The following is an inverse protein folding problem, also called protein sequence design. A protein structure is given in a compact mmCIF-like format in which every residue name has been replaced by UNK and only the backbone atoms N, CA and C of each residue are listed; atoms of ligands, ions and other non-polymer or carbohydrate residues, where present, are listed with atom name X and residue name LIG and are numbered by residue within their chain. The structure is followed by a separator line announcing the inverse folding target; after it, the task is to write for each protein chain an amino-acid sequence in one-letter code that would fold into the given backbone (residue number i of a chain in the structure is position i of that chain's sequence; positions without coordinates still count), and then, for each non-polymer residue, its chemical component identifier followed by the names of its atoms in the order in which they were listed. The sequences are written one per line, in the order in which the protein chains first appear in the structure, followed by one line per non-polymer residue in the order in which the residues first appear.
data_IF_806205260072
#
_entry.id   IF_806205260072
#
_cell.length_a   1.000
_cell.length_b   1.000
_cell.length_c   1.000
_cell.angle_alpha   90.00
_cell.angle_beta   90.00
_cell.angle_gamma   90.00
#
_symmetry.space_group_name_H-M   'P 1'
#
loop_
_entity.id
_entity.type
_entity.pdbx_description
1 polymer ?
#
# COMPACT_ATOMS: atom_id res chain seq x y z
N UNK A 1 28.03 -0.08 -9.10
CA UNK A 1 26.91 0.30 -10.01
C UNK A 1 26.68 -0.27 -10.98
N UNK A 2 26.70 -1.46 -11.69
CA UNK A 2 26.48 -2.86 -12.22
C UNK A 2 25.70 -3.46 -11.62
N UNK A 3 26.19 -3.71 -10.09
CA UNK A 3 25.62 -4.15 -8.84
C UNK A 3 24.76 -4.02 -8.60
N UNK A 4 24.47 -2.71 -8.78
CA UNK A 4 23.51 -2.15 -7.74
C UNK A 4 22.31 -2.18 -8.91
N UNK A 5 22.58 -2.14 -10.07
CA UNK A 5 21.61 -1.88 -11.43
C UNK A 5 21.11 -3.32 -11.31
N UNK A 6 21.78 -4.60 -11.16
CA UNK A 6 21.22 -5.87 -11.12
C UNK A 6 20.54 -6.01 -9.81
N UNK A 7 20.67 -5.62 -8.55
CA UNK A 7 19.78 -5.48 -7.46
C UNK A 7 18.12 -4.91 -7.52
N UNK A 8 18.61 -3.96 -8.21
CA UNK A 8 17.27 -3.21 -8.65
C UNK A 8 16.98 -3.61 -9.67
N UNK A 9 17.14 -4.27 -10.83
CA UNK A 9 16.48 -5.01 -11.57
C UNK A 9 15.70 -6.45 -10.93
N UNK A 10 16.20 -6.98 -9.97
CA UNK A 10 16.06 -8.50 -9.09
C UNK A 10 15.03 -8.28 -8.17
N UNK A 11 14.62 -6.91 -7.62
CA UNK A 11 13.94 -6.05 -6.62
C UNK A 11 12.70 -6.06 -7.69
N UNK A 12 12.65 -5.65 -8.50
CA UNK A 12 11.44 -4.99 -9.44
C UNK A 12 10.93 -6.28 -10.15
N UNK A 13 11.74 -7.35 -10.56
CA UNK A 13 11.06 -8.60 -11.16
C UNK A 13 10.76 -9.42 -9.77
N UNK A 14 11.08 -9.38 -8.34
CA UNK A 14 10.36 -9.89 -7.81
C UNK A 14 8.45 -9.45 -7.13
N UNK A 15 9.40 -7.93 -7.36
CA UNK A 15 7.72 -6.90 -6.97
C UNK A 15 6.70 -7.58 -8.21
N UNK A 16 6.68 -7.65 -9.10
CA UNK A 16 6.26 -7.68 -10.60
C UNK A 16 5.57 -9.54 -9.93
N UNK A 17 6.27 -10.35 -9.57
CA UNK A 17 5.75 -11.64 -9.40
C UNK A 17 4.75 -11.95 -8.15
N UNK A 18 4.98 -10.92 -6.89
CA UNK A 18 4.63 -10.44 -6.07
C UNK A 18 2.90 -9.70 -7.10
N UNK A 19 2.72 -8.68 -7.24
CA UNK A 19 1.76 -8.42 -8.26
C UNK A 19 0.88 -9.48 -8.74
N UNK A 20 1.58 -10.30 -9.59
CA UNK A 20 0.75 -11.23 -10.23
C UNK A 20 0.00 -12.45 -8.95
N UNK A 21 1.01 -12.66 -8.15
CA UNK A 21 0.60 -13.72 -6.82
C UNK A 21 -0.97 -12.57 -6.47
N UNK A 22 -1.06 -11.44 -6.24
CA UNK A 22 -2.13 -10.70 -5.91
C UNK A 22 -3.36 -10.72 -6.78
N UNK A 23 -2.75 -10.39 -7.86
CA UNK A 23 -4.25 -10.81 -9.07
C UNK A 23 -4.49 -12.22 -8.84
N UNK A 24 -3.78 -13.29 -8.90
CA UNK A 24 -3.95 -14.46 -9.26
C UNK A 24 -5.18 -14.56 -7.69
N UNK A 25 -4.63 -14.29 -6.00
CA UNK A 25 -5.35 -14.82 -5.18
C UNK A 25 -7.13 -13.81 -5.08
N UNK A 26 -7.15 -12.46 -6.26
CA UNK A 26 -7.98 -11.96 -6.02
C UNK A 26 -8.98 -12.16 -7.01
N UNK A 27 -8.65 -13.12 -8.10
CA UNK A 27 -9.29 -13.60 -9.05
C UNK A 27 -9.96 -15.28 -8.31
N UNK A 28 -9.09 -15.98 -7.28
CA UNK A 28 -9.49 -16.89 -6.48
C UNK A 28 -10.47 -16.47 -5.55
N UNK A 29 -11.19 -15.63 -5.40
CA UNK A 29 -11.78 -15.12 -4.17
C UNK A 29 -12.87 -14.25 -5.09
N UNK A 30 -12.98 -14.43 -6.37
CA UNK A 30 -14.14 -13.98 -7.31
C UNK A 30 -14.02 -12.48 -7.48
N UNK A 31 -12.94 -11.62 -6.76
CA UNK A 31 -12.93 -10.08 -6.25
C UNK A 31 -12.13 -9.38 -8.31
N UNK A 32 -12.90 -9.62 -9.34
CA UNK A 32 -12.25 -9.32 -10.55
C UNK A 32 -11.69 -7.76 -10.85
N UNK A 33 -12.52 -7.47 -10.02
CA UNK A 33 -12.40 -5.40 -10.02
C UNK A 33 -11.08 -4.97 -9.50
N UNK A 34 -10.62 -5.76 -8.61
CA UNK A 34 -9.71 -5.91 -7.50
C UNK A 34 -8.35 -6.70 -8.26
N UNK A 35 -8.59 -8.15 -8.92
CA UNK A 35 -7.71 -8.24 -9.81
C UNK A 35 -6.99 -7.27 -10.98
N UNK A 36 -7.77 -6.83 -11.73
CA UNK A 36 -7.81 -5.52 -12.37
C UNK A 36 -6.80 -4.14 -11.60
N UNK A 37 -7.29 -3.98 -10.08
CA UNK A 37 -6.46 -3.09 -9.80
C UNK A 37 -4.66 -3.27 -9.73
N UNK A 38 -4.31 -5.15 -9.29
CA UNK A 38 -2.91 -5.07 -9.52
C UNK A 38 -2.19 -5.32 -10.68
N UNK A 39 -3.42 -5.88 -11.44
CA UNK A 39 -2.93 -6.38 -13.10
C UNK A 39 -2.60 -5.09 -13.60
N UNK A 40 -3.46 -3.71 -13.41
CA UNK A 40 -2.57 -2.30 -13.37
C UNK A 40 -1.41 -2.05 -12.74
N UNK A 41 -1.80 -2.04 -11.65
CA UNK A 41 0.08 -1.92 -10.59
C UNK A 41 1.03 -2.85 -11.32
N UNK A 42 1.02 -3.98 -11.71
CA UNK A 42 1.95 -4.68 -12.54
C UNK A 42 2.06 -3.72 -13.79
N UNK A 43 1.12 -3.45 -14.52
CA UNK A 43 1.83 -2.40 -15.81
C UNK A 43 2.26 -1.07 -15.54
N UNK A 44 1.94 -0.77 -14.54
CA UNK A 44 3.27 0.74 -14.11
C UNK A 44 4.44 0.19 -13.86
N UNK A 45 4.52 -0.87 -12.89
CA UNK A 45 5.19 -1.19 -12.43
C UNK A 45 6.54 -1.58 -13.41
N UNK A 46 5.78 -1.70 -14.94
CA UNK A 46 7.17 -3.04 -15.61
C UNK A 46 7.18 -2.02 -16.70
N UNK A 47 7.07 -0.84 -16.78
CA UNK A 47 7.41 0.79 -17.19
C UNK A 47 8.77 0.89 -17.40
N UNK A 48 9.55 0.57 -18.25
CA UNK A 48 11.06 0.47 -18.68
C UNK A 48 11.59 2.10 -18.44
N UNK A 49 10.60 3.37 -18.26
CA UNK A 49 11.13 4.65 -18.59
C UNK A 49 11.34 4.50 -16.82
N UNK A 50 10.60 3.81 -15.57
CA UNK A 50 11.19 3.63 -14.13
C UNK A 50 12.18 3.45 -14.08
N UNK A 51 13.14 2.73 -14.74
CA UNK A 51 14.11 1.63 -14.50
C UNK A 51 15.45 2.77 -15.36
N UNK A 52 15.02 3.78 -16.31
CA UNK A 52 15.87 4.39 -16.97
C UNK A 52 15.73 5.37 -15.94
N UNK A 53 15.02 6.24 -15.54
CA UNK A 53 15.65 7.18 -14.65
C UNK A 53 16.01 6.97 -13.19
N UNK A 54 15.97 5.66 -12.72
CA UNK A 54 16.67 4.79 -11.66
C UNK A 54 17.95 4.76 -11.77
N UNK A 55 18.41 4.32 -13.23
CA UNK A 55 19.85 3.98 -13.53
C UNK A 55 19.94 4.83 -13.72
N UNK A 56 19.97 6.43 -14.11
CA UNK A 56 20.46 7.52 -14.70
C UNK A 56 21.10 7.67 -13.24
N UNK A 57 19.91 7.91 -12.23
CA UNK A 57 20.38 8.63 -10.68
C UNK A 57 21.74 8.01 -9.83
N UNK A 58 21.58 6.73 -10.22
CA UNK A 58 22.83 5.32 -10.22
C UNK A 58 24.01 5.82 -10.37
N UNK A 59 23.75 6.08 -12.32
CA UNK A 59 25.46 6.59 -12.83
C UNK A 59 25.97 7.71 -12.62
N UNK A 60 25.13 8.97 -11.99
CA UNK A 60 25.03 10.58 -11.96
C UNK A 60 25.71 10.61 -10.20
N UNK A 61 24.62 10.08 -9.48
CA UNK A 61 24.76 10.32 -7.74
C UNK A 61 25.92 9.10 -7.42
N UNK A 62 26.61 8.57 -8.21
CA UNK A 62 26.68 7.38 -6.99
C UNK A 62 26.24 6.87 -6.08
N UNK A 63 25.00 6.56 -6.06
CA UNK A 63 23.98 6.19 -4.80
C UNK A 63 23.58 4.92 -4.77
N UNK A 64 22.66 4.13 -3.65
CA UNK A 64 22.36 2.95 -3.90
C UNK A 64 21.53 3.26 -4.35
N UNK A 65 20.82 1.58 -4.94
CA UNK A 65 19.59 0.97 -5.51
C UNK A 65 18.42 1.67 -4.62
N UNK A 66 18.09 1.62 -3.34
CA UNK A 66 16.88 1.62 -2.47
C UNK A 66 17.06 3.26 -2.43
N UNK A 67 17.78 3.97 -2.55
CA UNK A 67 17.86 5.43 -2.71
C UNK A 67 17.22 5.84 -4.12
N UNK A 68 17.95 5.34 -4.83
CA UNK A 68 17.48 5.70 -6.79
C UNK A 68 16.03 5.41 -6.65
N UNK A 69 15.58 3.87 -6.61
CA UNK A 69 14.41 4.32 -6.64
C UNK A 69 13.34 4.27 -6.12
N UNK A 70 13.48 5.04 -4.57
CA UNK A 70 12.94 5.92 -3.55
C UNK A 70 12.82 7.25 -4.51
N UNK A 71 13.65 8.07 -4.78
CA UNK A 71 13.56 9.26 -5.65
C UNK A 71 12.68 9.38 -6.54
N UNK A 72 12.56 7.94 -7.87
CA UNK A 72 11.78 8.23 -9.04
C UNK A 72 10.24 7.77 -8.73
N UNK A 73 10.16 6.91 -7.64
CA UNK A 73 8.57 6.63 -6.96
C UNK A 73 8.09 7.90 -6.35
N UNK A 74 9.44 8.22 -5.42
CA UNK A 74 8.15 9.26 -4.51
C UNK A 74 8.16 10.45 -5.30
N UNK A 75 8.97 10.89 -6.50
CA UNK A 75 8.74 11.62 -7.46
C UNK A 75 7.40 11.57 -8.17
N UNK A 76 6.97 10.28 -8.53
CA UNK A 76 5.79 9.79 -8.99
C UNK A 76 4.57 10.28 -8.16
N UNK A 77 4.80 9.32 -6.91
CA UNK A 77 3.89 10.14 -5.85
C UNK A 77 3.34 11.28 -5.48
N UNK A 78 4.04 12.25 -5.52
CA UNK A 78 4.25 13.66 -5.42
C UNK A 78 3.51 13.96 -6.62
N UNK A 79 3.32 13.67 -7.90
CA UNK A 79 2.92 14.02 -9.45
C UNK A 79 1.21 13.52 -8.69
N UNK A 80 0.98 12.35 -8.62
CA UNK A 80 -0.27 11.79 -8.51
C UNK A 80 -1.21 12.64 -7.05
N UNK A 81 -0.18 13.30 -6.29
CA UNK A 81 -0.79 13.96 -4.86
C UNK A 81 -1.18 15.48 -6.04
N UNK A 82 -0.35 15.96 -6.85
CA UNK A 82 -0.67 17.44 -7.35
C UNK A 82 -1.64 17.05 -8.39
N UNK A 83 -2.88 16.18 -8.67
CA UNK A 83 -3.43 16.16 -9.54
C UNK A 83 -4.78 16.95 -8.96
N UNK A 84 -5.96 17.79 -9.54
CA UNK A 84 -6.79 17.92 -9.40
C UNK A 84 -7.83 17.05 -8.94
N UNK A 85 -8.26 15.82 -9.18
CA UNK A 85 -9.29 14.91 -9.03
C UNK A 85 -8.31 13.79 -7.73
N UNK A 86 -9.68 14.37 -6.87
CA UNK A 86 -9.13 13.63 -5.61
C UNK A 86 -9.29 11.76 -5.39
N UNK A 87 -10.16 11.21 -6.70
CA UNK A 87 -10.01 9.99 -7.02
C UNK A 87 -8.18 9.61 -7.99
N UNK A 88 -8.15 10.39 -8.28
CA UNK A 88 -6.60 9.96 -9.62
C UNK A 88 -5.58 10.31 -7.59
N UNK A 89 -5.76 12.04 -6.97
CA UNK A 89 -4.80 11.71 -6.09
C UNK A 89 -4.37 10.70 -5.38
N UNK A 90 -5.71 9.89 -5.22
CA UNK A 90 -5.32 8.57 -4.18
C UNK A 90 -4.68 7.67 -4.65
N UNK A 91 -4.27 7.93 -5.90
CA UNK A 91 -3.29 6.66 -6.55
C UNK A 91 -1.85 6.94 -6.05
N UNK A 92 -1.42 8.03 -5.13
CA UNK A 92 -0.46 7.83 -4.88
C UNK A 92 0.39 7.18 -3.61
N UNK A 93 -0.68 5.95 -2.99
CA UNK A 93 -0.92 4.99 -2.10
C UNK A 93 -0.66 3.94 -2.99
N UNK A 94 -0.93 3.83 -4.28
CA UNK A 94 -0.87 2.97 -4.92
C UNK A 94 0.74 2.53 -5.14
N UNK A 95 1.40 3.90 -5.54
CA UNK A 95 2.72 4.31 -5.83
C UNK A 95 4.07 3.89 -4.78
N UNK A 96 3.14 4.12 -3.54
CA UNK A 96 3.55 4.19 -2.19
C UNK A 96 4.28 2.72 -2.09
N UNK A 97 2.36 1.85 -2.30
CA UNK A 97 3.04 0.62 -1.96
C UNK A 97 3.89 -0.31 -2.97
N UNK A 98 4.34 -0.25 -4.02
CA UNK A 98 4.82 -0.23 -5.08
C UNK A 98 6.56 0.08 -4.92
N UNK A 99 6.64 1.11 -4.40
CA UNK A 99 7.83 1.57 -3.38
C UNK A 99 8.20 0.38 -2.38
N UNK A 100 7.48 0.66 -1.07
CA UNK A 100 7.39 -0.23 -0.42
C UNK A 100 7.67 -1.45 -0.39
N UNK A 101 6.64 -2.08 -1.82
CA UNK A 101 7.52 -3.55 -1.41
C UNK A 101 8.76 -3.61 -2.52
N UNK A 102 9.12 -3.00 -3.57
CA UNK A 102 9.99 -3.26 -4.26
C UNK A 102 11.74 -2.63 -3.19
N UNK A 103 11.61 -2.38 -2.22
CA UNK A 103 12.03 -1.64 -1.09
C UNK A 103 12.95 -2.72 -0.09
N UNK A 104 11.01 -3.32 0.47
CA UNK A 104 11.44 -4.57 0.98
C UNK A 104 12.41 -5.93 0.41
N UNK A 105 12.20 -6.30 -1.17
CA UNK A 105 13.06 -7.01 -1.90
C UNK A 105 14.40 -6.67 -1.95
N UNK A 106 14.75 -4.96 -1.88
CA UNK A 106 16.24 -4.82 -2.20
C UNK A 106 16.98 -4.81 -0.77
N UNK A 107 16.04 -5.09 0.30
CA UNK A 107 16.43 -4.62 1.63
C UNK A 107 16.51 -6.06 2.16
N UNK A 108 16.29 -6.82 1.43
CA UNK A 108 15.85 -8.27 2.15
C UNK A 108 15.16 -8.38 3.11
N UNK A 109 14.67 -7.63 3.37
CA UNK A 109 13.53 -7.73 4.75
C UNK A 109 12.30 -8.25 4.98
N UNK A 110 12.46 -9.50 5.99
CA UNK A 110 11.20 -10.03 5.78
C UNK A 110 9.89 -9.20 7.19
N UNK A 111 8.95 -9.06 5.98
CA UNK A 111 7.56 -8.84 6.97
C UNK A 111 6.45 -9.31 6.75
N UNK A 112 5.83 -9.48 7.96
CA UNK A 112 5.01 -10.46 8.40
C UNK A 112 3.55 -9.40 8.54
N UNK A 113 2.76 -9.64 8.73
CA UNK A 113 1.69 -9.06 8.76
C UNK A 113 1.22 -9.73 10.56
N UNK A 114 1.05 -8.89 11.11
CA UNK A 114 0.67 -9.39 12.45
C UNK A 114 -0.53 -10.48 12.73
N UNK A 115 -0.40 -11.52 13.07
CA UNK A 115 -1.37 -12.34 13.87
C UNK A 115 -2.45 -11.69 14.63
N UNK A 116 -3.14 -11.84 14.28
CA UNK A 116 -4.71 -11.66 15.25
C UNK A 116 -5.40 -12.55 15.57
N UNK A 117 -5.75 -13.20 16.79
CA UNK A 117 -6.05 -13.83 17.80
C UNK A 117 -7.58 -13.59 18.01
N UNK A 118 -8.25 -12.51 17.82
CA UNK A 118 -9.35 -11.81 18.34
C UNK A 118 -9.56 -10.69 17.02
N UNK A 119 -10.76 -10.67 17.18
CA UNK A 119 -11.64 -9.59 16.83
C UNK A 119 -11.20 -8.30 16.52
N UNK A 120 -10.24 -7.58 15.83
CA UNK A 120 -9.96 -6.56 15.67
C UNK A 120 -9.64 -5.43 14.65
N UNK A 121 -9.51 -3.70 15.12
CA UNK A 121 -9.79 -2.58 14.13
C UNK A 121 -8.31 -2.60 14.23
N UNK A 122 -7.65 -2.13 12.41
CA UNK A 122 -6.45 -2.08 12.61
C UNK A 122 -6.00 -0.33 13.12
N UNK A 123 -5.04 0.28 13.44
CA UNK A 123 -5.05 1.83 13.55
C UNK A 123 -3.73 1.54 12.88
N UNK A 124 -3.85 2.78 11.39
CA UNK A 124 -2.35 3.23 11.00
C UNK A 124 -2.59 4.64 10.71
N UNK A 125 -1.19 5.11 9.85
CA UNK A 125 -1.69 6.23 9.22
C UNK A 125 -2.26 6.05 7.90
N UNK A 126 -1.21 5.31 7.04
CA UNK A 126 -2.07 4.95 5.92
C UNK A 126 -2.05 3.52 5.65
N UNK A 127 -2.60 2.82 4.96
CA UNK A 127 -2.50 1.32 4.63
C UNK A 127 -2.46 1.46 2.98
N UNK A 128 -1.80 0.21 2.33
CA UNK A 128 -1.63 -0.39 1.26
C UNK A 128 -2.67 -1.10 0.65
N UNK A 129 -2.99 -1.29 -0.11
CA UNK A 129 -4.13 -2.19 -1.02
C UNK A 129 -3.59 -3.93 -1.23
N UNK A 130 -2.21 -3.51 -1.59
CA UNK A 130 -1.52 -4.89 -1.36
C UNK A 130 -1.46 -5.65 0.45
N UNK A 131 -1.24 -5.02 1.32
CA UNK A 131 -2.05 -5.06 2.72
C UNK A 131 -3.30 -5.11 2.98
N UNK A 132 -4.11 -4.35 2.54
CA UNK A 132 -5.92 -4.53 2.73
C UNK A 132 -6.23 -5.91 2.17
N UNK A 133 -5.56 -6.20 1.00
CA UNK A 133 -6.06 -7.74 0.22
C UNK A 133 -5.32 -9.01 1.02
N UNK A 134 -4.34 -8.74 2.07
CA UNK A 134 -4.25 -10.13 2.69
C UNK A 134 -4.75 -9.68 3.94
N UNK A 135 -5.27 -9.04 5.07
CA UNK A 135 -6.34 -9.10 5.69
C UNK A 135 -7.33 -10.25 5.81
N UNK A 136 -7.35 -11.51 6.91
CA UNK A 136 -8.70 -11.98 7.45
C UNK A 136 -9.76 -11.37 7.59
N UNK A 137 -10.73 -11.07 7.27
CA UNK A 137 -12.11 -10.33 7.46
C UNK A 137 -13.20 -11.12 8.64
N UNK A 138 -12.66 -12.54 8.51
CA UNK A 138 -12.75 -12.95 10.01
C UNK A 138 -12.40 -12.89 11.46
N UNK A 139 -11.80 -12.11 11.13
CA UNK A 139 -10.80 -11.58 12.47
C UNK A 139 -10.59 -10.19 12.38
N UNK A 140 -9.92 -9.40 11.09
CA UNK A 140 -10.08 -7.83 11.00
C UNK A 140 -11.43 -7.04 10.89
N UNK A 141 -11.77 -6.81 11.72
CA UNK A 141 -13.37 -6.08 11.66
C UNK A 141 -13.39 -4.33 11.62
N UNK A 142 -12.19 -3.92 11.09
CA UNK A 142 -12.23 -2.45 10.92
C UNK A 142 -11.01 -1.72 10.73
N UNK A 143 -10.83 -0.90 9.89
CA UNK A 143 -9.70 0.09 9.54
C UNK A 143 -10.15 1.18 9.89
N UNK A 144 -8.72 1.52 10.20
CA UNK A 144 -9.32 3.22 10.84
C UNK A 144 -8.02 3.88 11.26
N UNK A 145 -7.89 4.93 9.95
CA UNK A 145 -6.20 5.53 9.36
C UNK A 145 -6.39 7.25 9.80
N UNK A 146 -5.63 7.81 10.21
CA UNK A 146 -5.30 8.75 10.59
C UNK A 146 -5.23 10.10 9.32
N UNK A 147 -4.52 9.48 8.36
CA UNK A 147 -4.82 10.12 6.91
C UNK A 147 -5.44 8.77 6.35
N UNK A 148 -4.90 8.72 4.70
CA UNK A 148 -6.00 8.43 3.51
C UNK A 148 -6.64 8.69 2.70
N UNK A 149 -7.28 7.81 2.04
CA UNK A 149 -8.56 8.42 1.01
C UNK A 149 -9.77 7.42 1.42
N UNK A 150 -10.78 8.04 1.30
CA UNK A 150 -12.16 6.94 0.84
C UNK A 150 -12.11 6.38 -0.36
N UNK A 151 -11.85 6.97 -1.29
CA UNK A 151 -11.48 6.77 -2.81
C UNK A 151 -10.52 6.02 -3.10
N UNK A 152 -9.33 5.32 -1.90
CA UNK A 152 -8.42 4.56 -2.27
C UNK A 152 -8.51 3.25 -3.15
N UNK A 153 -7.88 2.64 -3.31
CA UNK A 153 -8.25 1.57 -3.91
C UNK A 153 -8.01 0.39 -2.11
N UNK A 154 -7.40 0.63 -1.26
CA UNK A 154 -7.38 0.30 0.12
C UNK A 154 -8.99 0.48 0.45
N UNK A 155 -9.44 1.70 0.55
CA UNK A 155 -10.88 1.69 0.75
C UNK A 155 -11.78 0.47 -0.13
N UNK A 156 -11.85 0.79 -1.35
CA UNK A 156 -12.83 -0.47 -2.01
C UNK A 156 -12.15 -1.61 -1.24
N UNK A 157 -11.05 -2.09 -1.65
CA UNK A 157 -10.40 -3.57 -0.90
C UNK A 157 -11.32 -3.85 0.41
N UNK A 158 -10.80 -2.93 1.09
CA UNK A 158 -11.71 -3.32 2.63
C UNK A 158 -13.12 -3.39 2.61
N UNK A 159 -13.99 -2.80 1.70
CA UNK A 159 -15.59 -2.50 1.45
C UNK A 159 -15.48 -4.30 0.74
N UNK A 160 -15.29 -4.26 -0.38
CA UNK A 160 -15.42 -5.56 -0.94
C UNK A 160 -15.37 -6.72 0.10
N UNK A 161 -13.89 -6.52 1.20
CA UNK A 161 -14.07 -7.59 2.08
C UNK A 161 -14.90 -7.94 3.17
N UNK A 162 -16.02 -6.96 2.93
CA UNK A 162 -16.49 -6.67 4.52
C UNK A 162 -16.22 -6.27 5.69
N UNK A 163 -14.79 -5.26 5.56
CA UNK A 163 -14.14 -5.11 6.52
C UNK A 163 -13.96 -3.28 6.91
N UNK A 164 -14.60 -2.52 7.96
CA UNK A 164 -15.51 -1.60 8.20
C UNK A 164 -13.82 -0.42 8.18
N UNK A 165 -14.63 0.61 6.98
CA UNK A 165 -13.51 1.54 6.59
C UNK A 165 -13.76 2.84 7.48
N UNK A 166 -12.59 3.57 8.40
CA UNK A 166 -12.69 5.20 8.28
C UNK A 166 -11.33 5.71 8.09
N UNK A 167 -11.54 6.81 7.45
CA UNK A 167 -10.01 7.42 6.71
C UNK A 167 -10.14 8.72 7.36
N UNK A 168 -8.98 9.61 7.54
CA UNK A 168 -9.11 11.08 7.81
C UNK A 168 -9.25 11.57 9.32
N UNK A 169 -8.63 10.23 10.58
CA UNK A 169 -9.42 10.73 11.96
C UNK A 169 -8.37 11.87 12.17
N UNK A 170 -7.52 11.94 11.62
CA UNK A 170 -5.80 12.84 12.14
C UNK A 170 -5.53 12.11 13.44
N UNK A 171 -4.85 13.40 14.14
CA UNK A 171 -3.82 12.68 15.30
C UNK A 171 -4.37 12.30 16.86
N UNK A 172 -5.93 12.15 16.74
CA UNK A 172 -6.86 11.67 17.55
C UNK A 172 -6.79 10.29 17.69
N UNK A 173 -6.28 9.50 16.50
CA UNK A 173 -6.09 7.82 16.49
C UNK A 173 -4.48 7.76 17.45
N UNK A 174 -3.64 8.76 17.23
CA UNK A 174 -2.30 8.33 17.93
C UNK A 174 -2.44 8.33 19.56
N UNK A 175 -3.73 9.14 20.03
CA UNK A 175 -4.06 8.35 21.85
C UNK A 175 -4.71 7.36 21.85
N UNK A 176 -4.77 6.62 20.77
CA UNK A 176 -5.22 5.38 21.05
C UNK A 176 -4.21 4.24 21.78
N UNK A 177 -4.44 3.67 23.08
CA UNK A 177 -3.32 2.48 22.93
C UNK A 177 -3.65 0.92 22.82
N UNK A 178 -2.76 0.25 22.00
CA UNK A 178 -2.95 -1.18 21.79
C UNK A 178 -4.08 -1.44 22.41
N UNK A 179 -5.00 -2.98 22.22
CA UNK A 179 -5.65 -3.50 22.97
C UNK A 179 -6.89 -2.22 23.64
N UNK A 180 -7.04 -0.89 23.84
CA UNK A 180 -8.21 -0.66 23.71
C UNK A 180 -9.15 -1.14 22.77
N UNK A 181 -10.66 -1.26 23.58
CA UNK A 181 -11.79 -1.16 22.77
C UNK A 181 -12.41 -0.34 21.95
N UNK A 182 -12.86 -0.47 20.56
CA UNK A 182 -13.34 0.77 20.03
C UNK A 182 -14.33 0.55 19.50
N UNK A 183 -15.40 1.48 18.88
CA UNK A 183 -16.62 0.99 18.11
C UNK A 183 -16.17 1.91 16.77
N UNK A 184 -16.30 1.28 15.97
CA UNK A 184 -16.18 2.43 14.47
C UNK A 184 -17.73 2.46 13.90
N UNK A 185 -18.46 3.77 13.54
CA UNK A 185 -19.62 4.12 13.44
C UNK A 185 -18.71 4.44 11.59
N UNK A 186 -18.98 3.39 10.49
CA UNK A 186 -18.79 3.16 9.34
C UNK A 186 -19.46 4.92 8.68
N UNK A 187 -20.77 4.60 9.01
CA UNK A 187 -21.36 5.82 8.53
C UNK A 187 -21.45 6.88 8.83
N UNK A 188 -21.20 7.28 9.97
CA UNK A 188 -20.56 8.49 10.72
C UNK A 188 -19.32 9.11 10.10
N UNK A 189 -18.40 7.91 9.73
CA UNK A 189 -16.97 8.20 9.86
C UNK A 189 -16.18 8.60 11.04
N UNK A 190 -16.93 8.03 12.38
CA UNK A 190 -16.64 8.52 13.62
C UNK A 190 -16.03 6.95 14.46
N UNK A 191 -14.72 7.09 14.98
CA UNK A 191 -14.81 6.31 16.33
C UNK A 191 -15.12 6.42 17.36
N UNK A 192 -15.25 5.87 18.66
CA UNK A 192 -15.75 5.59 19.89
C UNK A 192 -14.57 5.04 20.56
N UNK A 193 -14.51 5.37 22.00
CA UNK A 193 -13.73 4.52 22.92
C UNK A 193 -14.64 3.92 23.88
N UNK A 194 -15.00 2.43 24.22
CA UNK A 194 -15.59 2.34 24.93
C UNK A 194 -14.98 2.38 26.38
N UNK A 195 -15.85 3.03 26.98
CA UNK A 195 -15.23 3.04 28.64
C UNK A 195 -15.73 2.03 29.64
#
# INVERSE_FOLDING_TARGET
MEEEQDRLRQAIDFTLLDLMTLTAKAEASGLDDIAAIFSGHHTLLDDPELLAAASELLQHEHCTAEYAWQQVLKELSQQYQQLDDEYLQARYIDVDDLLHRTLVHLTQTKEELPQFNSPTILLAENIYPSTVLQLDPAVVKGICLSAGSPVSHSALIARELGIGWICQQGEKLYAIQPEETLTLDVKTQRFNRQG
#
